data_IF_705192157915
#
_entry.id   IF_705192157915
#
_cell.length_a   1.000
_cell.length_b   1.000
_cell.length_c   1.000
_cell.angle_alpha   90.00
_cell.angle_beta   90.00
_cell.angle_gamma   90.00
#
_symmetry.space_group_name_H-M   'P 1'
#
loop_
_entity.id
_entity.type
_entity.pdbx_description
1 polymer ?
#
# COMPACT_ATOMS: atom_id res chain seq x y z
N UNK A 1 -4.80 13.77 -55.93
CA UNK A 1 -2.65 13.55 -55.70
C UNK A 1 -2.74 15.06 -54.59
N UNK A 2 -1.35 14.57 -53.57
CA UNK A 2 -1.35 15.00 -52.46
C UNK A 2 -1.87 14.91 -51.11
N UNK A 3 -1.01 13.61 -50.54
CA UNK A 3 -1.08 13.72 -49.14
C UNK A 3 -0.53 15.27 -48.28
N UNK A 4 -0.94 14.63 -47.55
CA UNK A 4 0.08 15.43 -45.87
C UNK A 4 -0.99 14.70 -44.48
N UNK A 5 -0.75 13.35 -44.25
CA UNK A 5 -1.07 12.76 -43.08
C UNK A 5 -0.45 13.05 -41.94
N UNK A 6 -0.35 14.36 -41.16
CA UNK A 6 0.03 14.55 -39.85
C UNK A 6 -0.67 15.07 -38.79
N UNK A 7 -0.92 14.60 -37.66
CA UNK A 7 -0.70 14.88 -36.23
C UNK A 7 -1.54 14.41 -35.51
N UNK A 8 -0.52 13.39 -34.66
CA UNK A 8 0.09 13.27 -33.50
C UNK A 8 -1.45 13.65 -32.40
N UNK A 9 -2.63 13.22 -32.52
CA UNK A 9 -3.27 12.82 -31.09
C UNK A 9 -2.38 11.74 -30.69
N UNK A 10 -1.87 11.90 -30.25
CA UNK A 10 -1.58 10.44 -28.88
C UNK A 10 -2.52 10.57 -28.44
N UNK A 11 -3.19 8.86 -28.78
CA UNK A 11 -4.19 8.73 -27.85
C UNK A 11 -2.83 7.97 -26.31
N UNK A 12 -3.20 8.94 -25.62
CA UNK A 12 -3.15 8.59 -24.30
C UNK A 12 -3.62 6.89 -23.88
N UNK A 13 -2.97 5.56 -24.24
CA UNK A 13 -3.04 4.17 -24.02
C UNK A 13 -3.10 4.79 -22.91
N UNK A 14 -3.90 5.01 -22.36
CA UNK A 14 -4.40 4.37 -20.51
C UNK A 14 -4.39 2.68 -20.53
N UNK A 15 -3.47 2.10 -20.82
CA UNK A 15 -3.58 0.69 -20.80
C UNK A 15 -4.33 1.02 -19.28
N UNK A 16 -5.59 0.19 -19.07
CA UNK A 16 -6.47 0.04 -17.85
C UNK A 16 -5.57 -1.24 -17.31
N UNK A 17 -5.19 -0.88 -15.71
CA UNK A 17 -4.55 -2.05 -14.99
C UNK A 17 -5.20 -2.90 -14.99
N UNK A 18 -5.39 -4.40 -15.31
CA UNK A 18 -4.04 -4.78 -15.80
C UNK A 18 -3.87 -4.66 -16.94
N UNK A 19 -2.19 -4.62 -17.41
CA UNK A 19 -2.18 -4.38 -18.70
C UNK A 19 -1.97 -5.14 -19.79
N UNK A 20 -1.77 -5.11 -21.28
CA UNK A 20 -1.56 -6.53 -21.85
C UNK A 20 -0.82 -7.05 -22.56
N UNK A 21 0.62 -6.24 -21.98
CA UNK A 21 2.20 -6.93 -22.43
C UNK A 21 2.52 -8.03 -21.15
N UNK A 22 2.80 -8.96 -21.72
CA UNK A 22 3.17 -9.84 -20.45
C UNK A 22 3.82 -9.50 -19.52
N UNK A 23 5.29 -8.93 -19.50
CA UNK A 23 5.65 -8.74 -18.36
C UNK A 23 5.08 -7.21 -17.31
N UNK A 24 4.00 -6.67 -18.51
CA UNK A 24 3.59 -5.51 -17.45
C UNK A 24 2.34 -6.17 -16.45
N UNK A 25 2.00 -7.01 -17.42
CA UNK A 25 0.30 -8.31 -16.73
C UNK A 25 1.38 -9.09 -15.36
N UNK A 26 2.39 -9.40 -15.54
CA UNK A 26 2.80 -10.18 -14.30
C UNK A 26 3.35 -9.17 -13.44
N UNK A 27 3.93 -8.25 -13.50
CA UNK A 27 4.47 -7.33 -12.59
C UNK A 27 3.02 -6.69 -11.73
N UNK A 28 2.07 -6.48 -12.71
CA UNK A 28 0.63 -5.95 -12.17
C UNK A 28 -0.15 -7.32 -10.78
N UNK A 29 0.45 -8.40 -11.34
CA UNK A 29 -0.09 -9.53 -10.65
C UNK A 29 0.63 -9.34 -9.60
N UNK A 30 2.04 -9.11 -9.45
CA UNK A 30 3.29 -9.36 -8.25
C UNK A 30 2.51 -8.07 -7.56
N UNK A 31 2.49 -7.03 -7.74
CA UNK A 31 2.23 -5.95 -7.14
C UNK A 31 0.72 -5.74 -6.28
N UNK A 32 -0.26 -6.63 -6.96
CA UNK A 32 -1.17 -6.87 -6.09
C UNK A 32 -0.86 -7.63 -5.23
N UNK A 33 -0.08 -9.02 -5.18
CA UNK A 33 0.01 -10.10 -4.38
C UNK A 33 1.20 -9.09 -3.27
N UNK A 34 1.94 -8.49 -3.62
CA UNK A 34 2.67 -7.63 -2.53
C UNK A 34 2.21 -6.59 -1.59
N UNK A 35 1.33 -5.85 -2.54
CA UNK A 35 -0.17 -5.35 -1.52
C UNK A 35 -0.91 -5.48 -0.32
N UNK A 36 -0.46 -6.94 -0.27
CA UNK A 36 -1.47 -7.94 0.86
C UNK A 36 -0.05 -8.30 1.79
N UNK A 37 0.85 -9.36 1.18
CA UNK A 37 1.89 -9.45 1.60
C UNK A 37 2.91 -8.56 2.48
N UNK A 38 3.29 -7.52 2.43
CA UNK A 38 4.45 -6.53 3.03
C UNK A 38 3.59 -5.96 4.01
N UNK A 39 2.78 -5.50 4.09
CA UNK A 39 1.89 -5.54 5.43
C UNK A 39 1.45 -6.12 6.87
N UNK A 40 1.85 -7.58 6.44
CA UNK A 40 1.75 -8.92 6.93
C UNK A 40 3.38 -9.12 7.86
N UNK A 41 4.09 -8.48 6.87
CA UNK A 41 5.05 -8.55 7.78
C UNK A 41 5.69 -7.55 9.19
N UNK A 42 4.62 -7.09 9.41
CA UNK A 42 4.52 -5.96 10.93
C UNK A 42 4.11 -7.29 11.69
N UNK A 43 3.17 -9.04 11.35
CA UNK A 43 3.03 -9.73 11.92
C UNK A 43 4.13 -10.04 13.40
N UNK A 44 5.25 -10.03 13.50
CA UNK A 44 6.48 -10.68 14.17
C UNK A 44 6.46 -9.25 15.16
N UNK A 45 6.12 -8.15 14.82
CA UNK A 45 6.34 -6.75 15.63
C UNK A 45 5.25 -7.31 16.47
N UNK A 46 4.15 -7.42 16.02
CA UNK A 46 2.80 -7.38 16.65
C UNK A 46 2.94 -8.71 17.61
N UNK A 47 3.04 -9.92 17.53
CA UNK A 47 3.77 -10.97 18.29
C UNK A 47 4.74 -10.44 19.57
N UNK A 48 5.85 -10.13 19.34
CA UNK A 48 6.70 -9.52 20.37
C UNK A 48 5.52 -8.46 21.43
N UNK A 49 5.00 -7.66 21.03
CA UNK A 49 4.43 -6.68 21.65
C UNK A 49 2.79 -7.25 22.44
N UNK A 50 2.06 -8.25 21.70
CA UNK A 50 1.09 -9.07 22.21
C UNK A 50 1.33 -10.35 23.07
N UNK A 51 2.19 -11.12 22.76
CA UNK A 51 2.53 -12.18 23.17
C UNK A 51 3.69 -12.41 24.22
N UNK A 52 4.77 -11.79 23.63
CA UNK A 52 6.03 -11.48 24.50
C UNK A 52 5.93 -10.64 25.71
N UNK A 53 4.67 -9.48 25.39
CA UNK A 53 4.71 -8.74 26.16
C UNK A 53 5.91 -7.59 26.52
N UNK A 54 6.41 -7.41 25.24
CA UNK A 54 7.76 -5.84 25.03
C UNK A 54 7.77 -5.57 23.72
N UNK A 55 7.21 -4.25 24.18
CA UNK A 55 7.48 -3.24 23.58
C UNK A 55 8.57 -2.15 24.06
N UNK A 56 9.88 -2.92 24.17
CA UNK A 56 10.71 -2.21 24.49
C UNK A 56 11.49 -1.85 23.16
N UNK A 57 12.03 -0.25 22.97
CA UNK A 57 12.55 -0.07 22.03
C UNK A 57 11.27 0.29 20.80
N UNK A 58 10.39 0.44 20.59
CA UNK A 58 9.20 0.57 19.79
C UNK A 58 9.07 2.00 19.80
N UNK A 59 8.97 3.00 19.29
CA UNK A 59 8.97 4.52 19.49
C UNK A 59 7.19 4.51 19.01
N UNK A 60 6.23 4.71 19.84
CA UNK A 60 5.03 5.28 19.63
C UNK A 60 4.51 6.45 18.48
N UNK A 61 5.70 6.99 18.46
CA UNK A 61 5.45 8.66 17.35
C UNK A 61 5.96 8.19 16.43
N UNK A 62 6.57 6.85 16.19
CA UNK A 62 6.98 6.92 14.70
C UNK A 62 5.88 5.85 14.18
N UNK A 63 5.59 5.06 15.18
CA UNK A 63 4.39 3.83 14.65
C UNK A 63 2.85 5.04 14.18
N UNK A 64 2.79 5.88 15.03
CA UNK A 64 1.57 6.87 15.14
C UNK A 64 2.03 7.70 14.13
N UNK A 65 3.00 8.18 13.35
CA UNK A 65 3.16 8.71 12.08
C UNK A 65 3.06 8.21 10.92
N UNK A 66 3.23 6.47 11.67
CA UNK A 66 2.80 6.14 10.03
C UNK A 66 1.37 5.40 9.72
N UNK A 67 0.75 5.48 10.63
CA UNK A 67 -0.49 5.19 10.71
C UNK A 67 -1.09 6.78 10.41
N UNK A 68 -0.83 7.86 10.45
CA UNK A 68 -1.24 9.08 10.17
C UNK A 68 -1.11 9.23 8.58
N UNK A 69 -0.12 8.47 8.21
CA UNK A 69 0.53 8.79 7.12
C UNK A 69 -0.29 7.83 5.88
N UNK A 70 -0.74 6.33 6.72
CA UNK A 70 -1.73 5.27 6.32
C UNK A 70 -2.98 6.29 5.64
N UNK A 71 -3.37 6.54 6.78
CA UNK A 71 -4.47 7.05 6.59
C UNK A 71 -4.79 7.81 5.25
N UNK A 72 -3.62 8.97 5.14
CA UNK A 72 -3.40 9.82 3.84
C UNK A 72 -3.74 8.96 2.42
N UNK A 73 -3.04 8.00 2.60
CA UNK A 73 -2.87 7.21 1.35
C UNK A 73 -4.01 6.13 1.12
N UNK A 74 -4.44 5.84 1.69
CA UNK A 74 -5.76 5.67 2.22
C UNK A 74 -7.05 6.13 1.59
N UNK A 75 -7.04 7.52 1.77
CA UNK A 75 -8.25 8.44 0.98
C UNK A 75 -7.39 8.88 -0.14
N UNK A 76 -6.69 9.02 -0.69
CA UNK A 76 -5.76 9.64 -1.66
C UNK A 76 -6.48 7.75 -3.05
N UNK A 77 -6.05 6.77 -2.59
CA UNK A 77 -6.46 5.34 -3.11
C UNK A 77 -7.74 5.21 -3.18
N UNK A 78 -8.64 6.04 -2.32
CA UNK A 78 -9.92 5.98 -2.76
C UNK A 78 -10.32 6.65 -3.51
N UNK A 79 -10.39 8.57 -3.42
CA UNK A 79 -10.43 9.11 -4.26
C UNK A 79 -10.06 8.95 -5.43
N UNK A 80 -8.62 8.03 -6.05
CA UNK A 80 -8.60 7.36 -7.23
C UNK A 80 -8.67 6.33 -8.11
N UNK A 81 -9.96 5.34 -6.96
CA UNK A 81 -10.44 4.04 -6.89
C UNK A 81 -9.09 3.21 -7.34
N UNK A 82 -8.05 3.07 -6.55
CA UNK A 82 -7.02 2.58 -7.00
C UNK A 82 -7.02 1.22 -6.09
N UNK A 83 -7.73 0.17 -6.42
CA UNK A 83 -7.66 -0.97 -5.42
C UNK A 83 -6.63 -1.81 -4.84
N UNK A 84 -5.41 -1.75 -5.24
CA UNK A 84 -4.67 -2.24 -4.87
C UNK A 84 -3.86 -1.59 -3.17
N UNK A 85 -4.04 0.02 -3.62
CA UNK A 85 -3.60 1.14 -2.92
C UNK A 85 -4.46 0.71 -1.70
N UNK A 86 -5.55 1.19 -2.00
CA UNK A 86 -6.67 0.74 -0.49
C UNK A 86 -6.73 -0.33 0.11
N UNK A 87 -6.16 -1.69 -0.56
CA UNK A 87 -6.40 -2.50 0.27
C UNK A 87 -4.93 -2.80 0.82
N UNK A 88 -3.78 -2.21 0.53
CA UNK A 88 -2.67 -2.49 1.03
C UNK A 88 -2.29 -1.42 2.46
N UNK A 89 -3.14 0.15 2.30
CA UNK A 89 -3.33 0.92 3.39
C UNK A 89 -3.89 0.81 4.14
N UNK A 90 -5.45 0.32 3.52
CA UNK A 90 -6.03 -0.60 4.90
C UNK A 90 -5.74 -1.62 5.59
N UNK A 91 -4.73 -2.43 5.33
CA UNK A 91 -4.21 -3.51 5.59
C UNK A 91 -2.96 -2.92 6.85
N UNK A 92 -2.25 -1.98 6.89
CA UNK A 92 -1.48 -1.24 7.28
C UNK A 92 -1.64 -0.44 8.20
N UNK A 93 -3.32 -0.03 8.54
CA UNK A 93 -3.62 0.89 8.83
C UNK A 93 -4.01 -0.24 10.52
N UNK A 94 -4.31 -1.38 9.95
CA UNK A 94 -5.09 -2.42 11.06
C UNK A 94 -3.89 -2.68 11.84
N UNK A 95 -2.52 -2.57 11.32
CA UNK A 95 -1.10 -3.25 11.67
C UNK A 95 -0.30 -2.65 12.68
N UNK A 96 -0.47 -1.10 12.27
CA UNK A 96 0.25 0.01 12.83
C UNK A 96 -1.18 0.55 14.11
N UNK A 97 -2.26 0.14 14.17
CA UNK A 97 -3.04 0.49 14.69
C UNK A 97 -2.41 -0.72 16.29
N UNK A 98 -2.57 -2.42 15.98
CA UNK A 98 -2.28 -2.70 16.62
C UNK A 98 -0.66 -2.59 17.52
N UNK A 99 0.44 -1.79 16.52
CA UNK A 99 1.35 -1.66 17.26
C UNK A 99 1.35 -0.82 18.42
N UNK A 100 0.48 0.14 17.97
CA UNK A 100 0.71 1.73 18.74
C UNK A 100 0.16 1.37 19.95
N UNK A 101 -1.03 0.96 20.00
CA UNK A 101 -2.11 0.02 21.18
C UNK A 101 -1.21 -0.87 21.75
N UNK A 102 -0.54 -1.65 21.62
CA UNK A 102 0.53 -2.80 22.47
C UNK A 102 1.63 -1.85 22.54
N UNK A 103 2.41 -1.11 22.10
CA UNK A 103 3.23 -0.34 22.42
C UNK A 103 3.06 0.76 24.13
N UNK A 104 1.97 0.97 23.37
CA UNK A 104 2.06 2.40 24.62
C UNK A 104 1.15 1.31 25.89
N UNK A 105 0.51 -0.05 25.57
CA UNK A 105 0.59 -0.94 26.97
C UNK A 105 1.57 -1.62 27.42
N UNK A 106 2.51 -2.23 26.43
CA UNK A 106 3.54 -2.85 26.88
C UNK A 106 5.10 -2.11 26.74
N UNK A 107 5.01 -1.21 26.73
CA UNK A 107 6.66 -0.16 26.51
C UNK A 107 6.55 0.36 27.41
#
# INVERSE_FOLDING_TARGET
MHHHPHQHIRKRKGEEFPSQKGIKKFLDKIIFAVAFIMPLMTLPQIYNIWILKDASGVSVVTWASFLFFALIWLSYGIVHREKPLIISYATWIVMHISVVVGAVLYG
#
